data_IF_857267154731
#
_entry.id   IF_857267154731
#
_cell.length_a   1.000
_cell.length_b   1.000
_cell.length_c   1.000
_cell.angle_alpha   90.00
_cell.angle_beta   90.00
_cell.angle_gamma   90.00
#
_symmetry.space_group_name_H-M   'P 1'
#
loop_
_entity.id
_entity.type
_entity.pdbx_description
1 polymer ?
#
# COMPACT_ATOMS: atom_id res chain seq x y z
N UNK A 1 41.67 9.01 -8.90
CA UNK A 1 40.58 7.86 -9.40
C UNK A 1 40.45 6.33 -9.22
N UNK A 2 40.96 5.72 -8.20
CA UNK A 2 40.85 4.59 -9.12
C UNK A 2 39.29 3.74 -9.74
N UNK A 3 39.65 2.70 -10.93
CA UNK A 3 38.07 2.73 -11.35
C UNK A 3 37.43 1.47 -10.97
N UNK A 4 36.58 1.30 -11.03
CA UNK A 4 35.54 0.10 -10.84
C UNK A 4 36.16 -1.21 -11.84
N UNK A 5 36.40 -2.62 -10.72
CA UNK A 5 36.83 -3.70 -10.91
C UNK A 5 35.70 -3.88 -12.48
N UNK A 6 36.09 -4.82 -13.71
CA UNK A 6 35.53 -5.15 -15.18
C UNK A 6 34.21 -5.90 -14.69
N UNK A 7 34.04 -6.87 -13.39
CA UNK A 7 33.34 -7.70 -13.02
C UNK A 7 31.91 -6.95 -12.60
N UNK A 8 32.21 -5.94 -11.67
CA UNK A 8 30.95 -5.12 -11.52
C UNK A 8 30.47 -4.09 -12.67
N UNK A 9 31.03 -3.66 -13.62
CA UNK A 9 30.74 -3.42 -15.19
C UNK A 9 29.70 -4.61 -15.31
N UNK A 10 29.81 -5.54 -15.33
CA UNK A 10 28.85 -6.92 -15.68
C UNK A 10 27.35 -6.36 -15.56
N UNK A 11 27.83 -6.58 -14.38
CA UNK A 11 26.57 -6.44 -13.34
C UNK A 11 24.94 -5.04 -13.94
N UNK A 12 25.85 -4.13 -14.15
CA UNK A 12 25.13 -2.56 -14.72
C UNK A 12 24.31 -3.10 -16.05
N UNK A 13 23.03 -3.05 -15.40
CA UNK A 13 22.03 -3.01 -16.77
C UNK A 13 21.49 -1.66 -17.21
N UNK A 14 21.00 -1.51 -18.85
CA UNK A 14 21.25 -0.49 -19.12
C UNK A 14 19.97 -0.87 -20.34
N UNK A 15 19.06 0.05 -20.57
CA UNK A 15 18.55 1.40 -19.75
C UNK A 15 17.96 0.52 -18.34
N UNK A 16 17.97 1.53 -17.49
CA UNK A 16 17.31 1.09 -15.93
C UNK A 16 15.60 1.59 -16.47
N UNK A 17 15.11 0.71 -16.01
CA UNK A 17 13.55 0.55 -15.44
C UNK A 17 13.44 -0.96 -16.74
N UNK A 18 11.79 -0.62 -16.75
CA UNK A 18 11.11 -1.43 -17.61
C UNK A 18 10.84 -0.90 -19.04
N UNK A 19 11.49 -1.75 -20.32
CA UNK A 19 10.41 -1.40 -21.08
C UNK A 19 9.46 -1.11 -21.69
N UNK A 20 8.94 0.02 -21.59
CA UNK A 20 8.05 1.04 -22.07
C UNK A 20 7.80 1.54 -23.24
N UNK A 21 9.18 1.68 -24.00
CA UNK A 21 9.37 2.05 -25.40
C UNK A 21 9.16 3.85 -25.04
N UNK A 22 9.62 4.12 -23.65
CA UNK A 22 9.87 5.31 -23.09
C UNK A 22 10.25 6.80 -24.03
N UNK A 23 9.50 8.04 -23.85
CA UNK A 23 10.01 8.33 -25.19
C UNK A 23 10.41 9.94 -24.41
N UNK A 24 9.79 10.26 -23.48
CA UNK A 24 9.58 11.35 -22.52
C UNK A 24 10.10 11.10 -21.60
N UNK A 25 10.87 12.08 -20.51
CA UNK A 25 11.32 12.47 -19.47
C UNK A 25 10.78 11.65 -18.33
N UNK A 26 9.40 12.00 -18.61
CA UNK A 26 8.07 11.27 -17.50
C UNK A 26 7.92 9.51 -17.93
N UNK A 27 7.81 9.20 -18.78
CA UNK A 27 7.51 8.03 -19.20
C UNK A 27 9.24 6.98 -19.01
N UNK A 28 10.27 7.64 -18.72
CA UNK A 28 11.37 7.25 -18.12
C UNK A 28 11.08 6.86 -16.85
N UNK A 29 11.15 8.01 -16.26
CA UNK A 29 10.68 8.34 -14.73
C UNK A 29 9.58 6.74 -14.18
N UNK A 30 8.44 6.67 -14.72
CA UNK A 30 7.55 5.98 -15.00
C UNK A 30 8.18 4.30 -14.85
N UNK A 31 8.87 4.01 -15.66
CA UNK A 31 9.67 2.87 -15.98
C UNK A 31 10.47 2.31 -15.33
N UNK A 32 11.32 3.53 -14.63
CA UNK A 32 12.45 2.96 -13.16
C UNK A 32 11.44 2.90 -11.95
N UNK A 33 10.42 3.57 -12.15
CA UNK A 33 9.97 3.24 -10.65
C UNK A 33 9.17 2.54 -11.01
N UNK A 34 8.89 1.44 -11.84
CA UNK A 34 7.70 0.31 -12.20
C UNK A 34 8.24 -1.21 -11.56
N UNK A 35 10.03 -0.59 -12.34
CA UNK A 35 10.93 -1.79 -11.73
C UNK A 35 11.38 -1.78 -10.42
N UNK A 36 11.55 -0.82 -9.84
CA UNK A 36 11.71 -0.65 -8.45
C UNK A 36 10.48 -1.45 -7.86
N UNK A 37 9.32 -1.12 -8.34
CA UNK A 37 8.15 -2.30 -7.49
C UNK A 37 8.42 -3.44 -7.86
N UNK A 38 8.59 -3.58 -9.30
CA UNK A 38 8.66 -4.92 -8.79
C UNK A 38 9.65 -5.87 -8.56
N UNK A 39 10.80 -5.20 -8.27
CA UNK A 39 12.22 -5.60 -7.38
C UNK A 39 11.63 -6.19 -6.43
N UNK A 40 10.92 -4.59 -5.41
CA UNK A 40 10.68 -5.04 -4.08
C UNK A 40 8.94 -6.09 -3.71
N UNK A 41 8.65 -6.38 -4.70
CA UNK A 41 7.81 -7.55 -4.75
C UNK A 41 7.84 -8.95 -5.06
N UNK A 42 8.84 -8.55 -5.98
CA UNK A 42 9.88 -10.28 -5.89
C UNK A 42 10.48 -11.21 -5.04
N UNK A 43 10.93 -9.72 -4.09
CA UNK A 43 10.91 -10.39 -2.63
C UNK A 43 9.33 -11.13 -1.64
N UNK A 44 8.50 -10.47 -2.11
CA UNK A 44 7.21 -10.55 -1.65
C UNK A 44 6.64 -11.29 -2.56
N UNK A 45 6.35 -12.58 -3.26
CA UNK A 45 6.28 -13.69 -3.90
C UNK A 45 4.79 -14.64 -2.59
N UNK A 46 4.01 -12.98 -2.21
CA UNK A 46 3.07 -14.24 -1.51
C UNK A 46 1.81 -13.36 -3.71
N UNK A 47 2.22 -13.62 -3.83
CA UNK A 47 1.48 -14.24 -5.09
C UNK A 47 -0.01 -15.29 -4.40
N UNK A 48 -0.87 -14.73 -3.20
CA UNK A 48 -1.82 -15.61 -3.10
C UNK A 48 -2.62 -15.29 -4.08
N UNK A 49 -3.20 -16.40 -5.18
CA UNK A 49 -4.08 -16.69 -6.14
C UNK A 49 -5.10 -17.10 -4.76
N UNK A 50 -5.71 -15.75 -3.82
CA UNK A 50 -6.73 -15.92 -2.59
C UNK A 50 -7.91 -16.21 -3.45
N UNK A 51 -8.23 -17.58 -3.09
CA UNK A 51 -9.39 -18.28 -3.65
C UNK A 51 -10.57 -17.22 -3.55
N UNK A 52 -11.41 -17.32 -4.43
CA UNK A 52 -13.01 -16.23 -3.90
C UNK A 52 -13.74 -16.11 -2.68
N UNK A 53 -13.19 -17.28 -1.89
CA UNK A 53 -13.91 -17.73 -0.39
C UNK A 53 -12.57 -17.15 1.08
N UNK A 54 -11.06 -17.05 0.58
CA UNK A 54 -10.50 -16.43 1.18
C UNK A 54 -10.56 -14.86 1.03
N UNK A 55 -10.73 -14.44 -0.38
CA UNK A 55 -10.77 -12.82 -0.32
C UNK A 55 -12.36 -12.34 0.43
N UNK A 56 -13.04 -13.08 0.53
CA UNK A 56 -14.36 -13.03 1.19
C UNK A 56 -13.63 -12.44 2.67
N UNK A 57 -13.37 -13.67 3.08
CA UNK A 57 -13.03 -13.75 4.42
C UNK A 57 -11.77 -12.41 4.75
N UNK A 58 -10.89 -11.92 3.71
CA UNK A 58 -10.43 -10.92 4.02
C UNK A 58 -10.60 -9.58 4.29
N UNK A 59 -12.12 -9.61 3.37
CA UNK A 59 -12.97 -8.29 3.01
C UNK A 59 -13.73 -7.94 4.02
N UNK A 60 -14.29 -8.92 5.02
CA UNK A 60 -14.92 -9.22 6.28
C UNK A 60 -13.76 -8.65 7.24
N UNK A 61 -12.88 -8.76 7.33
CA UNK A 61 -11.40 -8.54 8.10
C UNK A 61 -11.40 -6.99 8.50
N UNK A 62 -11.72 -6.82 6.89
CA UNK A 62 -11.07 -5.09 6.54
C UNK A 62 -12.56 -4.16 7.47
N UNK A 63 -12.37 -2.79 7.98
CA UNK A 63 -13.26 -1.92 7.82
C UNK A 63 -12.96 -0.73 7.20
N UNK A 64 -13.80 -0.15 6.81
CA UNK A 64 -13.46 1.57 6.18
C UNK A 64 -13.47 2.58 7.11
N UNK A 65 -12.30 3.34 7.78
CA UNK A 65 -12.38 4.16 8.74
C UNK A 65 -13.05 5.33 7.90
N UNK A 66 -14.10 5.85 8.86
CA UNK A 66 -15.25 7.06 8.15
C UNK A 66 -14.48 8.49 8.34
N UNK A 67 -13.54 8.81 8.89
CA UNK A 67 -12.50 10.14 8.68
C UNK A 67 -11.84 9.81 7.04
N UNK A 68 -10.99 9.05 7.24
CA UNK A 68 -9.96 9.06 6.23
C UNK A 68 -10.72 8.12 5.10
N UNK A 69 -11.17 7.43 5.03
CA UNK A 69 -11.71 6.70 4.05
C UNK A 69 -10.75 5.45 3.83
N UNK A 70 -9.93 4.99 4.45
CA UNK A 70 -8.70 3.69 3.79
C UNK A 70 -9.10 2.91 4.84
N UNK A 71 -9.00 1.80 4.37
CA UNK A 71 -9.36 0.16 4.59
C UNK A 71 -8.14 0.15 6.06
N UNK A 72 -8.88 -0.93 7.60
CA UNK A 72 -8.55 -0.87 8.59
C UNK A 72 -8.78 -1.98 8.85
N UNK A 73 -7.42 -3.13 9.33
CA UNK A 73 -7.93 -4.87 9.36
C UNK A 73 -8.72 -4.13 11.33
N UNK A 74 -9.32 -5.13 11.13
CA UNK A 74 -10.43 -4.95 12.29
C UNK A 74 -9.54 -5.42 13.43
N UNK A 75 -8.60 -6.78 12.94
CA UNK A 75 -8.19 -7.37 14.30
C UNK A 75 -6.99 -6.85 14.98
N UNK A 76 -6.16 -5.82 13.67
CA UNK A 76 -4.73 -5.45 14.82
C UNK A 76 -5.11 -3.54 14.92
N UNK A 77 -6.65 -3.31 14.81
CA UNK A 77 -6.73 -1.84 15.06
C UNK A 77 -6.11 -1.38 15.88
N UNK A 78 -5.70 -0.01 16.53
CA UNK A 78 -4.49 0.24 17.08
C UNK A 78 -6.05 1.03 17.63
N UNK A 79 -6.82 1.55 17.35
CA UNK A 79 -7.64 2.44 17.68
C UNK A 79 -9.15 2.17 17.29
N UNK A 80 -9.91 1.40 18.45
CA UNK A 80 -11.51 1.47 18.56
C UNK A 80 -12.33 2.09 19.08
N UNK A 81 -13.40 2.58 19.10
CA UNK A 81 -14.70 3.19 19.89
C UNK A 81 -15.99 2.69 18.88
N UNK A 82 -16.83 2.87 20.33
CA UNK A 82 -18.31 2.26 20.24
C UNK A 82 -19.25 3.56 20.03
N UNK A 83 -20.05 3.21 18.62
CA UNK A 83 -20.87 4.11 18.42
C UNK A 83 -21.94 3.98 17.60
N UNK A 84 -23.31 3.62 18.77
CA UNK A 84 -24.86 3.57 18.19
C UNK A 84 -24.92 1.96 18.51
N UNK A 85 -23.67 1.65 19.26
CA UNK A 85 -23.12 -0.35 19.43
C UNK A 85 -22.87 -0.91 18.42
N UNK A 86 -22.58 -0.10 17.30
CA UNK A 86 -21.24 -0.45 16.25
C UNK A 86 -19.88 -0.28 16.72
N UNK A 87 -19.01 -0.75 15.99
CA UNK A 87 -17.43 -0.34 16.42
C UNK A 87 -17.02 -0.06 15.30
N UNK A 88 -16.46 1.01 15.49
CA UNK A 88 -15.46 2.17 14.40
C UNK A 88 -14.22 1.85 14.86
N UNK A 89 -13.54 1.71 13.66
CA UNK A 89 -12.15 1.42 13.97
C UNK A 89 -11.29 2.22 12.94
N UNK A 90 -10.08 2.91 13.37
CA UNK A 90 -9.57 3.85 13.27
C UNK A 90 -7.90 3.48 12.97
N UNK A 91 -7.54 4.28 11.76
CA UNK A 91 -6.21 3.95 11.35
C UNK A 91 -4.83 4.82 12.31
N UNK A 92 -5.16 5.60 12.74
CA UNK A 92 -4.24 6.44 13.76
C UNK A 92 -5.16 7.31 14.81
N UNK A 93 -4.46 7.77 15.62
CA UNK A 93 -5.09 8.64 17.12
C UNK A 93 -5.87 9.88 16.29
N UNK A 94 -5.56 10.45 15.27
CA UNK A 94 -5.93 11.92 14.81
C UNK A 94 -7.33 11.35 14.34
N UNK A 95 -7.60 10.50 13.36
CA UNK A 95 -8.98 9.84 12.97
C UNK A 95 -9.88 9.86 14.16
N UNK A 96 -9.88 8.91 14.93
CA UNK A 96 -10.14 8.83 16.57
C UNK A 96 -10.67 10.38 17.08
N UNK A 97 -9.95 11.44 17.40
CA UNK A 97 -10.06 12.47 17.67
C UNK A 97 -10.96 13.26 17.20
N UNK A 98 -10.96 13.13 15.83
CA UNK A 98 -11.67 13.87 14.76
C UNK A 98 -13.44 13.05 14.85
N UNK A 99 -13.13 11.85 15.00
CA UNK A 99 -14.26 11.47 14.96
C UNK A 99 -15.28 11.70 16.49
N UNK A 100 -14.56 11.25 17.73
CA UNK A 100 -14.87 11.57 19.41
C UNK A 100 -15.52 13.12 19.18
N UNK A 101 -15.16 14.39 18.08
CA UNK A 101 -15.79 16.03 18.24
C UNK A 101 -16.73 15.68 17.85
N UNK A 102 -16.85 15.07 16.39
CA UNK A 102 -17.94 15.29 14.99
C UNK A 102 -18.75 13.96 15.13
N UNK A 103 -19.10 13.02 15.16
CA UNK A 103 -19.37 11.82 14.95
C UNK A 103 -20.31 11.69 14.26
N UNK A 104 -21.52 12.23 14.15
CA UNK A 104 -22.42 12.84 12.85
C UNK A 104 -22.07 13.41 11.47
N UNK A 105 -21.05 13.80 11.67
CA UNK A 105 -20.24 14.82 10.13
C UNK A 105 -19.77 13.37 9.27
N UNK A 106 -19.61 12.36 10.10
CA UNK A 106 -18.67 10.77 9.38
C UNK A 106 -19.67 9.79 8.93
N UNK A 107 -20.68 9.49 10.02
CA UNK A 107 -21.31 8.53 10.29
C UNK A 107 -23.13 9.27 9.86
N UNK A 108 -23.78 8.65 9.27
CA UNK A 108 -25.08 9.16 9.02
C UNK A 108 -25.80 8.15 9.74
#
# INVERSE_FOLDING_TARGET
>A
REGVPHEQLASVKTPAGLDLNAKTPSEVAISILAQIIQEKRSGKETSTTVSAEEERELNDELYINPVCKIPVQKSTAKHVLEYKNEKVYFCCDGCKESFEKEPAAYIN
#
